data_IF_643074616170
#
_entry.id   IF_643074616170
#
_cell.length_a   1.000
_cell.length_b   1.000
_cell.length_c   1.000
_cell.angle_alpha   90.00
_cell.angle_beta   90.00
_cell.angle_gamma   90.00
#
_symmetry.space_group_name_H-M   'P 1'
#
loop_
_entity.id
_entity.type
_entity.pdbx_description
1 polymer ?
#
# COMPACT_ATOMS: atom_id res chain seq x y z
N UNK A 1 12.33 51.71 32.14
CA UNK A 1 13.69 50.85 32.65
C UNK A 1 13.36 49.87 33.46
N UNK A 2 13.69 48.10 32.74
CA UNK A 2 13.57 47.58 32.84
C UNK A 2 13.93 46.91 31.85
N UNK A 3 15.33 46.16 31.68
CA UNK A 3 15.97 45.00 30.50
C UNK A 3 15.47 44.28 30.49
N UNK A 4 15.13 43.07 29.26
CA UNK A 4 14.44 41.44 29.35
C UNK A 4 16.31 40.82 29.69
N UNK A 5 15.73 40.11 30.33
CA UNK A 5 16.63 38.74 30.47
C UNK A 5 16.44 37.55 29.58
N UNK A 6 17.77 37.30 29.06
CA UNK A 6 18.18 36.47 28.06
C UNK A 6 18.32 35.13 28.61
N UNK A 7 17.53 33.84 28.29
CA UNK A 7 17.66 32.55 28.84
C UNK A 7 18.01 31.93 27.61
N UNK A 8 19.37 31.96 27.81
CA UNK A 8 20.15 31.59 26.55
C UNK A 8 20.21 29.62 26.71
N UNK A 9 19.20 28.90 25.56
CA UNK A 9 19.35 27.41 25.79
C UNK A 9 20.94 26.73 25.19
N UNK A 10 21.34 26.22 25.46
CA UNK A 10 22.40 25.29 25.08
C UNK A 10 21.78 24.49 24.49
N UNK A 11 22.35 24.09 23.02
CA UNK A 11 22.33 22.90 22.21
C UNK A 11 23.21 21.95 22.25
N UNK A 12 23.09 21.12 22.87
CA UNK A 12 24.23 19.59 23.22
C UNK A 12 23.78 18.95 22.17
N UNK A 13 24.98 19.12 21.41
CA UNK A 13 25.30 18.20 20.23
C UNK A 13 26.14 17.07 20.97
N UNK A 14 25.25 15.65 20.90
CA UNK A 14 26.51 14.68 20.88
C UNK A 14 25.95 13.85 19.57
N UNK A 15 27.52 14.21 18.76
CA UNK A 15 28.40 12.92 17.97
C UNK A 15 28.54 11.68 18.45
N UNK A 16 27.44 10.58 18.85
CA UNK A 16 28.04 9.57 19.03
C UNK A 16 29.17 8.84 18.05
N UNK A 17 29.80 8.68 17.37
CA UNK A 17 30.88 8.02 16.45
C UNK A 17 30.93 6.69 16.92
N UNK A 18 30.44 5.32 16.33
CA UNK A 18 30.54 4.16 17.02
C UNK A 18 31.22 3.10 15.22
N UNK A 19 32.40 3.34 15.56
CA UNK A 19 33.56 2.68 14.33
C UNK A 19 33.10 1.87 14.67
N UNK A 20 32.28 0.24 13.93
CA UNK A 20 32.61 -0.59 14.54
C UNK A 20 33.34 -1.69 12.99
N UNK A 21 34.30 -1.98 13.33
CA UNK A 21 35.72 -2.95 12.62
C UNK A 21 34.82 -4.16 12.20
N UNK A 22 35.48 -4.81 10.91
CA UNK A 22 35.00 -5.61 10.49
C UNK A 22 35.72 -6.99 11.07
N UNK A 23 34.58 -7.79 10.22
CA UNK A 23 34.95 -9.11 10.21
C UNK A 23 34.95 -9.18 8.48
N UNK A 24 35.58 -9.99 7.84
CA UNK A 24 35.21 -11.01 6.75
C UNK A 24 35.12 -12.58 6.69
N UNK A 25 33.75 -13.11 6.55
CA UNK A 25 33.88 -14.50 6.21
C UNK A 25 33.17 -14.81 4.98
N UNK A 26 34.82 -15.55 3.89
CA UNK A 26 34.14 -16.04 3.12
C UNK A 26 33.85 -17.11 2.94
N UNK A 27 32.98 -18.06 2.32
CA UNK A 27 32.43 -19.27 2.10
C UNK A 27 31.43 -19.82 0.65
N UNK A 28 32.16 -20.06 0.29
CA UNK A 28 31.88 -20.42 -1.26
C UNK A 28 31.41 -21.97 -0.74
N UNK A 29 30.19 -22.18 -1.87
CA UNK A 29 29.95 -23.65 -2.13
C UNK A 29 28.82 -23.47 -2.98
N UNK A 30 28.70 -24.11 -4.90
CA UNK A 30 28.15 -24.95 -5.29
C UNK A 30 27.35 -25.38 -5.00
N UNK A 31 26.37 -25.66 -5.90
CA UNK A 31 24.99 -26.74 -5.34
C UNK A 31 24.34 -26.01 -7.58
N UNK A 32 24.49 -27.04 -8.04
CA UNK A 32 24.18 -27.49 -9.46
C UNK A 32 22.88 -28.28 -9.12
N UNK A 33 21.78 -28.15 -9.61
CA UNK A 33 20.63 -29.03 -9.84
C UNK A 33 20.41 -29.11 -11.37
N UNK A 34 20.66 -30.53 -11.72
CA UNK A 34 20.72 -31.28 -12.77
C UNK A 34 19.44 -31.00 -13.59
N UNK A 35 18.84 -30.94 -14.85
CA UNK A 35 18.24 -31.28 -15.59
C UNK A 35 17.86 -32.55 -15.84
N UNK A 36 17.08 -33.29 -15.71
CA UNK A 36 16.67 -34.47 -15.86
C UNK A 36 15.67 -34.44 -17.03
N UNK A 37 16.15 -34.19 -18.07
CA UNK A 37 15.22 -35.03 -19.25
C UNK A 37 15.79 -36.47 -19.84
N UNK A 38 14.42 -37.02 -19.70
CA UNK A 38 14.55 -38.17 -19.80
C UNK A 38 13.10 -38.71 -20.67
N UNK A 39 13.18 -38.91 -22.30
CA UNK A 39 12.59 -39.43 -22.99
C UNK A 39 13.04 -40.61 -22.87
N UNK A 40 11.91 -41.33 -23.57
CA UNK A 40 11.39 -42.74 -23.68
C UNK A 40 9.82 -43.14 -23.27
N UNK A 41 9.73 -43.46 -24.58
CA UNK A 41 7.99 -43.78 -25.41
C UNK A 41 8.25 -45.38 -24.48
N UNK A 42 6.74 -45.40 -24.07
CA UNK A 42 6.67 -47.06 -24.99
C UNK A 42 4.70 -47.06 -24.28
N UNK A 43 4.02 -47.76 -25.84
CA UNK A 43 2.62 -48.05 -25.50
C UNK A 43 1.99 -49.02 -24.48
N UNK A 44 1.32 -48.89 -23.72
CA UNK A 44 0.12 -49.44 -23.20
C UNK A 44 -1.22 -49.63 -23.19
N UNK A 45 -1.84 -49.88 -23.56
CA UNK A 45 -3.11 -49.82 -23.71
C UNK A 45 -4.07 -49.73 -22.51
N UNK A 46 -5.25 -48.64 -22.82
CA UNK A 46 -6.58 -48.57 -21.94
C UNK A 46 -7.02 -49.42 -21.02
N UNK A 47 -8.23 -49.69 -20.19
CA UNK A 47 -9.34 -49.67 -20.40
C UNK A 47 -9.98 -47.94 -19.34
N UNK A 48 -10.79 -48.07 -20.02
CA UNK A 48 -12.19 -46.87 -19.72
C UNK A 48 -12.70 -46.96 -18.33
N UNK A 49 -12.34 -46.00 -16.88
CA UNK A 49 -13.35 -45.98 -15.96
C UNK A 49 -14.15 -44.58 -16.31
N UNK A 50 -15.64 -44.50 -15.79
CA UNK A 50 -15.99 -43.45 -15.63
C UNK A 50 -16.29 -42.59 -14.72
N UNK A 51 -15.76 -41.43 -14.94
CA UNK A 51 -15.76 -40.31 -14.57
C UNK A 51 -17.11 -39.34 -14.00
N UNK A 52 -17.17 -39.68 -12.20
CA UNK A 52 -18.02 -39.68 -11.29
C UNK A 52 -17.62 -37.76 -11.64
N UNK A 53 -18.41 -37.17 -12.22
CA UNK A 53 -18.04 -35.57 -11.77
C UNK A 53 -19.24 -35.34 -10.68
N UNK A 54 -18.44 -34.39 -9.71
CA UNK A 54 -19.65 -33.65 -8.31
C UNK A 54 -20.22 -32.83 -8.93
N UNK A 55 -21.23 -32.57 -8.83
CA UNK A 55 -21.98 -31.46 -9.21
C UNK A 55 -21.52 -29.76 -8.51
N UNK A 56 -20.90 -29.27 -8.71
CA UNK A 56 -21.07 -27.88 -8.05
C UNK A 56 -22.14 -27.34 -7.81
N UNK A 57 -22.43 -26.64 -6.65
CA UNK A 57 -23.66 -26.21 -6.10
C UNK A 57 -24.00 -24.72 -7.21
N UNK A 58 -24.72 -24.55 -7.41
CA UNK A 58 -25.31 -23.77 -8.48
C UNK A 58 -25.70 -23.06 -7.20
N UNK A 59 -24.81 -21.76 -7.04
CA UNK A 59 -25.06 -20.72 -6.00
C UNK A 59 -26.07 -19.37 -6.71
N UNK A 60 -27.44 -19.49 -6.44
CA UNK A 60 -28.06 -19.00 -6.92
C UNK A 60 -27.81 -17.42 -6.55
N UNK A 61 -27.65 -17.08 -7.10
CA UNK A 61 -27.01 -14.96 -6.86
C UNK A 61 -28.51 -15.02 -6.85
N UNK A 62 -29.03 -14.44 -6.11
CA UNK A 62 -30.31 -13.53 -6.42
C UNK A 62 -29.80 -12.21 -6.14
N UNK A 63 -30.04 -11.60 -7.52
CA UNK A 63 -29.54 -10.03 -7.91
C UNK A 63 -30.67 -9.34 -7.23
N UNK A 64 -30.33 -8.74 -5.85
CA UNK A 64 -30.62 -7.74 -5.51
C UNK A 64 -29.74 -6.89 -5.82
N UNK A 65 -30.24 -5.03 -6.04
CA UNK A 65 -28.65 -4.03 -6.04
C UNK A 65 -27.67 -4.30 -5.24
N UNK A 66 -26.47 -4.33 -6.34
CA UNK A 66 -25.48 -4.81 -5.65
C UNK A 66 -25.62 -3.50 -4.53
N UNK A 67 -25.08 -3.70 -3.31
CA UNK A 67 -24.20 -2.89 -2.32
C UNK A 67 -23.08 -2.21 -3.23
N UNK A 68 -22.69 -1.02 -3.19
CA UNK A 68 -21.34 -1.13 -3.19
C UNK A 68 -20.31 -1.31 -2.79
N UNK A 69 -19.34 -1.99 -3.51
CA UNK A 69 -18.73 -2.91 -2.95
C UNK A 69 -17.53 -2.18 -2.06
N UNK A 70 -17.34 -2.98 -1.03
CA UNK A 70 -16.36 -2.26 -0.11
C UNK A 70 -15.03 -2.17 -0.29
N UNK A 71 -14.49 -0.88 -0.30
CA UNK A 71 -12.93 -0.36 -0.40
C UNK A 71 -11.78 -1.24 0.43
N UNK A 72 -12.61 -0.99 1.64
CA UNK A 72 -11.79 -1.82 2.88
C UNK A 72 -12.23 -1.41 3.88
N UNK A 73 -11.92 -2.08 4.99
CA UNK A 73 -12.76 -1.61 6.84
C UNK A 73 -12.18 -0.50 7.28
N UNK A 74 -12.88 0.16 8.08
CA UNK A 74 -12.27 1.73 8.44
C UNK A 74 -11.22 1.37 9.78
N UNK A 75 -11.41 0.44 10.26
CA UNK A 75 -10.03 -0.08 11.31
C UNK A 75 -8.91 -0.53 10.61
N UNK A 76 -9.10 -0.62 8.79
CA UNK A 76 -7.65 -0.92 8.23
C UNK A 76 -7.07 0.61 7.42
N UNK A 77 -7.67 1.63 8.18
CA UNK A 77 -7.38 3.47 7.66
C UNK A 77 -6.77 3.53 9.16
N UNK A 78 -5.58 3.95 9.31
CA UNK A 78 -4.78 4.44 11.03
C UNK A 78 -5.30 6.07 10.54
N UNK A 79 -5.48 6.38 12.20
CA UNK A 79 -5.79 7.50 11.98
C UNK A 79 -4.25 8.10 12.24
N UNK A 80 -4.21 9.40 11.45
CA UNK A 80 -3.25 10.49 10.85
C UNK A 80 -2.31 9.59 9.55
N UNK A 81 -2.74 8.17 9.37
CA UNK A 81 -2.55 7.57 7.90
C UNK A 81 -3.35 7.40 7.24
N UNK A 82 -3.13 5.98 6.04
CA UNK A 82 -4.24 5.85 5.22
C UNK A 82 -3.92 4.17 4.52
N UNK A 83 -4.60 3.55 3.56
CA UNK A 83 -4.53 2.75 2.99
C UNK A 83 -4.68 3.10 1.68
N UNK A 84 -3.31 2.36 0.76
CA UNK A 84 -3.84 2.45 -0.48
C UNK A 84 -3.95 1.45 -1.32
N UNK A 85 -4.46 1.49 -1.97
CA UNK A 85 -5.50 0.38 -2.62
C UNK A 85 -4.80 0.32 -4.18
N UNK A 86 -3.61 -0.57 -4.36
CA UNK A 86 -2.76 0.24 -5.72
C UNK A 86 -3.94 -0.55 -7.31
N UNK A 87 -4.68 -1.83 -7.20
CA UNK A 87 -5.59 -2.07 -7.89
C UNK A 87 -6.68 -1.46 -8.35
N UNK A 88 -7.30 -0.74 -6.89
CA UNK A 88 -8.56 0.31 -7.63
C UNK A 88 -7.76 1.77 -8.03
N UNK A 89 -6.65 1.72 -7.85
CA UNK A 89 -6.21 3.36 -7.88
C UNK A 89 -6.55 4.21 -7.21
N UNK A 90 -6.77 4.10 -5.84
CA UNK A 90 -7.62 4.56 -4.42
C UNK A 90 -6.63 4.84 -3.42
N UNK A 91 -6.19 5.50 -2.90
CA UNK A 91 -6.15 5.78 -1.21
C UNK A 91 -6.38 6.64 -0.70
N UNK A 92 -7.25 5.95 0.39
CA UNK A 92 -8.03 5.76 1.63
C UNK A 92 -7.15 6.53 2.62
N UNK A 93 -7.48 7.68 3.12
CA UNK A 93 -7.08 8.51 4.41
C UNK A 93 -7.44 8.69 5.79
N UNK A 94 -7.42 8.84 6.75
CA UNK A 94 -8.02 9.08 8.26
C UNK A 94 -7.30 9.88 9.11
N UNK A 95 -7.45 11.66 8.83
CA UNK A 95 -7.05 12.49 9.47
C UNK A 95 -7.14 12.50 10.82
N UNK A 96 -8.44 12.61 10.95
CA UNK A 96 -9.23 12.02 12.43
C UNK A 96 -9.63 11.15 12.73
N UNK A 97 -9.99 10.77 13.69
CA UNK A 97 -10.66 9.61 14.60
C UNK A 97 -12.21 9.97 13.20
N UNK A 98 -12.62 8.64 13.02
CA UNK A 98 -13.78 8.80 12.32
C UNK A 98 -13.89 9.55 10.97
N UNK A 99 -13.10 10.67 10.28
CA UNK A 99 -13.27 11.56 9.48
C UNK A 99 -12.18 10.64 8.29
N UNK A 100 -13.08 10.03 7.14
CA UNK A 100 -12.30 9.24 5.97
C UNK A 100 -12.18 9.94 4.98
N UNK A 101 -11.36 10.26 3.93
CA UNK A 101 -11.28 10.79 2.93
C UNK A 101 -10.68 9.62 1.09
N UNK A 102 -11.28 10.03 0.56
CA UNK A 102 -10.34 8.73 -0.71
C UNK A 102 -9.89 9.86 -1.86
N UNK A 103 -8.41 9.51 -2.23
CA UNK A 103 -8.11 10.07 -3.30
C UNK A 103 -7.70 9.63 -4.51
N UNK A 104 -7.43 9.75 -5.81
CA UNK A 104 -6.86 9.05 -6.33
C UNK A 104 -5.03 8.45 -6.20
N UNK A 105 -4.93 7.48 -6.18
CA UNK A 105 -3.63 6.96 -6.11
C UNK A 105 -2.75 7.19 -6.92
N UNK A 106 -2.74 7.94 -8.05
CA UNK A 106 -1.77 8.11 -9.43
C UNK A 106 -1.26 9.75 -9.32
N UNK A 107 -0.57 9.93 -9.02
CA UNK A 107 0.68 10.99 -8.54
C UNK A 107 0.18 12.17 -9.43
N UNK A 108 0.39 13.36 -9.73
CA UNK A 108 -0.56 14.25 -10.55
C UNK A 108 0.91 14.61 -11.43
N UNK A 109 2.05 14.38 -11.07
CA UNK A 109 3.42 14.67 -11.56
C UNK A 109 3.78 13.74 -12.84
N UNK A 110 3.81 12.71 -12.55
CA UNK A 110 4.24 11.58 -14.03
C UNK A 110 3.46 10.46 -13.91
N UNK A 111 2.25 10.63 -13.20
CA UNK A 111 0.99 8.92 -13.58
C UNK A 111 1.81 7.74 -12.01
N UNK A 112 3.00 7.82 -11.49
CA UNK A 112 3.29 6.93 -10.76
C UNK A 112 2.31 6.79 -9.64
N UNK A 113 2.16 5.14 -8.96
CA UNK A 113 1.35 5.08 -7.88
C UNK A 113 2.21 5.43 -6.90
N UNK A 114 1.21 6.21 -5.58
CA UNK A 114 1.79 6.57 -4.52
C UNK A 114 1.96 5.37 -3.45
N UNK A 115 3.32 5.79 -2.52
CA UNK A 115 3.76 4.53 -2.05
C UNK A 115 3.14 4.63 -0.52
N UNK A 116 3.02 5.91 0.28
CA UNK A 116 2.92 5.50 1.33
C UNK A 116 2.16 6.85 2.20
N UNK A 117 1.49 6.41 3.22
CA UNK A 117 0.92 7.86 4.02
C UNK A 117 1.32 7.80 5.35
N UNK A 118 2.23 9.05 5.48
CA UNK A 118 2.60 9.47 6.78
C UNK A 118 2.95 10.75 6.81
N UNK A 119 2.67 10.74 8.28
CA UNK A 119 3.16 12.47 9.17
C UNK A 119 2.45 13.33 8.34
N UNK A 120 0.89 13.12 7.94
CA UNK A 120 0.14 13.95 7.46
C UNK A 120 0.11 14.13 5.67
N UNK A 121 0.61 12.90 4.92
CA UNK A 121 0.95 13.03 3.79
C UNK A 121 0.43 11.82 3.07
N UNK A 122 0.75 12.10 1.80
CA UNK A 122 0.56 10.79 0.59
C UNK A 122 1.93 11.29 0.26
N UNK A 123 2.53 9.92 -0.20
CA UNK A 123 4.01 10.29 -0.64
C UNK A 123 4.35 9.61 -1.75
N UNK A 124 4.55 10.21 -2.78
CA UNK A 124 4.77 9.75 -3.72
C UNK A 124 6.72 9.05 -4.25
N UNK A 125 6.80 8.11 -4.12
CA UNK A 125 8.50 7.64 -4.22
C UNK A 125 8.94 7.97 -5.65
N UNK A 126 8.13 8.35 -6.42
CA UNK A 126 9.00 8.06 -7.68
C UNK A 126 10.12 9.52 -7.66
N UNK A 127 9.63 10.91 -7.57
CA UNK A 127 9.67 12.20 -7.18
C UNK A 127 9.58 13.07 -6.20
N UNK A 128 9.09 12.20 -5.32
CA UNK A 128 9.12 12.89 -3.72
C UNK A 128 7.88 13.96 -3.90
N UNK A 129 7.53 13.98 -4.54
CA UNK A 129 5.86 14.80 -4.34
C UNK A 129 5.35 14.35 -3.11
N UNK A 130 4.17 15.08 -2.53
CA UNK A 130 3.49 15.13 -1.29
C UNK A 130 2.45 15.85 -0.86
N UNK A 131 1.63 15.19 -0.84
CA UNK A 131 0.03 15.32 -1.00
C UNK A 131 -0.62 15.28 0.31
N UNK A 132 -1.82 16.30 1.01
CA UNK A 132 -2.34 16.52 2.03
C UNK A 132 -3.40 15.21 1.80
N UNK A 133 -3.20 14.32 3.54
CA UNK A 133 -4.56 13.52 3.82
C UNK A 133 -5.68 14.17 4.24
N UNK A 134 -5.86 15.26 3.75
CA UNK A 134 -7.31 15.80 4.07
C UNK A 134 -7.80 16.36 3.10
N UNK A 135 -7.27 16.74 2.25
CA UNK A 135 -7.69 17.67 1.04
C UNK A 135 -6.94 17.52 -0.59
N UNK A 136 -5.88 16.42 -0.27
CA UNK A 136 -5.48 15.91 -1.73
C UNK A 136 -3.90 17.34 -2.06
N UNK A 137 -3.90 18.48 -1.56
CA UNK A 137 -3.59 19.48 -2.20
C UNK A 137 -2.21 19.41 -1.76
N UNK A 138 -1.06 19.76 -2.85
CA UNK A 138 0.39 19.77 -2.84
C UNK A 138 0.95 20.03 -2.01
N UNK A 139 1.72 19.49 -0.84
CA UNK A 139 2.56 20.07 -0.03
C UNK A 139 3.71 20.17 -0.41
N UNK A 140 4.56 19.15 -0.89
CA UNK A 140 5.75 19.18 -2.07
C UNK A 140 5.73 18.49 -3.46
N UNK A 141 6.43 19.58 -4.08
CA UNK A 141 6.36 19.35 -5.48
C UNK A 141 7.30 17.85 -5.99
N UNK A 142 7.81 17.91 -7.20
CA UNK A 142 7.64 18.48 -8.34
C UNK A 142 6.11 18.46 -8.43
N UNK A 143 4.63 17.77 -8.35
CA UNK A 143 3.80 17.83 -8.58
C UNK A 143 2.62 19.13 -8.46
N UNK A 144 2.42 19.72 -9.38
CA UNK A 144 1.52 21.04 -9.32
C UNK A 144 -0.12 21.47 -9.30
N UNK A 145 -0.37 19.86 -9.15
CA UNK A 145 -1.88 19.73 -9.03
C UNK A 145 -2.11 18.80 -7.85
N UNK A 146 -3.25 19.32 -7.54
CA UNK A 146 -4.07 17.94 -6.10
C UNK A 146 -3.66 16.80 -6.72
N UNK A 147 -4.47 16.00 -6.15
CA UNK A 147 -4.38 14.26 -6.22
C UNK A 147 -6.36 14.81 -6.43
N UNK A 148 -6.45 14.08 -7.16
CA UNK A 148 -8.59 13.89 -7.50
C UNK A 148 -8.74 13.42 -6.36
N UNK A 149 -9.92 13.87 -5.98
CA UNK A 149 -10.81 13.35 -4.95
C UNK A 149 -11.54 12.32 -5.40
N UNK A 150 -11.93 11.53 -4.55
CA UNK A 150 -12.83 9.98 -4.41
C UNK A 150 -13.66 10.32 -3.85
N UNK A 151 -15.02 9.98 -4.14
CA UNK A 151 -15.75 9.62 -3.30
C UNK A 151 -16.45 8.63 -2.22
N UNK A 152 -16.07 8.85 -0.82
CA UNK A 152 -16.43 7.78 -0.57
C UNK A 152 -16.94 8.25 0.91
N UNK A 153 -17.85 7.07 1.19
CA UNK A 153 -18.80 7.04 2.73
C UNK A 153 -18.22 6.15 3.60
N UNK A 154 -18.55 5.54 4.75
CA UNK A 154 -18.95 5.11 5.54
C UNK A 154 -20.28 4.00 5.72
N UNK A 155 -20.47 3.00 5.52
CA UNK A 155 -20.99 2.16 5.85
C UNK A 155 -21.18 0.88 6.75
N UNK A 156 -21.97 0.95 8.22
CA UNK A 156 -21.36 0.58 9.37
C UNK A 156 -20.11 0.42 9.32
N UNK A 157 -18.48 -0.73 9.22
CA UNK A 157 -17.57 -1.04 9.19
C UNK A 157 -16.53 -0.45 8.32
N UNK A 158 -17.53 -0.41 6.72
CA UNK A 158 -17.17 -0.34 5.66
C UNK A 158 -16.88 0.87 5.36
N UNK A 159 -15.69 1.13 4.70
CA UNK A 159 -15.60 2.53 3.54
C UNK A 159 -16.16 2.21 2.35
N UNK A 160 -16.78 2.44 1.61
CA UNK A 160 -17.32 2.07 0.28
C UNK A 160 -17.65 3.59 -0.85
N UNK A 161 -17.40 3.31 -1.92
CA UNK A 161 -17.09 4.28 -2.80
C UNK A 161 -18.66 4.82 -2.81
N UNK A 162 -18.92 6.09 -3.06
CA UNK A 162 -20.83 7.07 -3.05
C UNK A 162 -20.46 7.09 -4.66
#
# INVERSE_FOLDING_TARGET
MAEPSESGVAVSSRRTVLACVGTACAAALAGCSTYNSNNGGIAGSQPAQPASSPAAPAGSGSGGPAAPAALASTSDVPVGGGKILADKKIVLTQPKSGEFHGFSAVCTHAGCTVGSVSDGTINCPCHGSRFSVTNGAVVNGPATSPLPPVNVKVQGTSIVQA
#
